data_IF_779528879542
#
_entry.id   IF_779528879542
#
_cell.length_a   1.000
_cell.length_b   1.000
_cell.length_c   1.000
_cell.angle_alpha   90.00
_cell.angle_beta   90.00
_cell.angle_gamma   90.00
#
_symmetry.space_group_name_H-M   'P 1'
#
loop_
_entity.id
_entity.type
_entity.pdbx_description
1 polymer ?
#
# COMPACT_ATOMS: atom_id res chain seq x y z
N UNK A 1 -20.14 2.30 -18.04
CA UNK A 1 -20.11 3.09 -16.87
C UNK A 1 -18.38 3.33 -16.22
N UNK A 2 -17.79 2.31 -16.27
CA UNK A 2 -16.60 2.29 -16.05
C UNK A 2 -15.45 3.11 -17.16
N UNK A 3 -15.59 2.59 -18.04
CA UNK A 3 -14.73 4.07 -19.02
C UNK A 3 -15.43 5.37 -18.58
N UNK A 4 -16.02 5.69 -18.18
CA UNK A 4 -16.88 7.08 -18.06
C UNK A 4 -16.17 7.32 -16.30
N UNK A 5 -15.97 6.94 -16.17
CA UNK A 5 -14.95 7.01 -14.88
C UNK A 5 -13.73 6.68 -14.71
N UNK A 6 -12.65 5.91 -15.80
CA UNK A 6 -11.55 6.39 -16.66
C UNK A 6 -11.21 7.58 -16.86
N UNK A 7 -11.91 8.27 -17.62
CA UNK A 7 -12.13 9.54 -18.57
C UNK A 7 -12.26 10.82 -17.48
N UNK A 8 -13.28 9.85 -16.43
CA UNK A 8 -12.81 11.77 -15.28
C UNK A 8 -12.34 11.67 -14.37
N UNK A 9 -11.39 10.46 -14.48
CA UNK A 9 -9.94 10.53 -13.49
C UNK A 9 -8.97 10.88 -13.71
N UNK A 10 -8.68 10.97 -15.41
CA UNK A 10 -7.75 11.27 -16.32
C UNK A 10 -6.64 9.86 -16.86
N UNK A 11 -7.31 8.68 -16.12
CA UNK A 11 -6.48 7.34 -16.46
C UNK A 11 -6.44 6.72 -18.19
N UNK A 12 -7.15 7.84 -18.80
CA UNK A 12 -7.11 7.15 -20.21
C UNK A 12 -5.78 7.87 -20.73
N UNK A 13 -4.72 6.92 -20.68
CA UNK A 13 -3.55 7.41 -21.72
C UNK A 13 -3.66 6.26 -22.71
N UNK A 14 -3.72 6.37 -24.51
CA UNK A 14 -4.02 5.07 -25.46
C UNK A 14 -2.89 4.18 -25.62
N UNK A 15 -1.87 4.28 -24.43
CA UNK A 15 -0.82 3.01 -24.66
C UNK A 15 -0.57 2.84 -23.91
N UNK A 16 -0.82 1.43 -24.06
CA UNK A 16 -0.90 0.16 -22.71
C UNK A 16 0.72 0.16 -22.66
N UNK A 17 1.31 0.30 -21.64
CA UNK A 17 2.70 -0.12 -21.18
C UNK A 17 2.51 -1.58 -21.25
N UNK A 18 3.57 -2.16 -21.58
CA UNK A 18 3.98 -3.59 -21.56
C UNK A 18 4.31 -3.32 -20.47
N UNK A 19 4.36 -4.58 -19.52
CA UNK A 19 5.63 -4.80 -18.18
C UNK A 19 6.55 -5.63 -18.80
N UNK A 20 7.43 -4.83 -19.76
CA UNK A 20 8.74 -5.13 -19.98
C UNK A 20 9.73 -4.78 -18.82
N UNK A 21 10.29 -4.97 -17.91
CA UNK A 21 11.40 -5.17 -16.90
C UNK A 21 10.85 -5.79 -15.73
N UNK A 22 12.08 -6.38 -15.39
CA UNK A 22 11.69 -6.92 -13.85
C UNK A 22 12.05 -5.95 -12.49
N UNK A 23 11.20 -6.20 -11.99
CA UNK A 23 11.34 -5.13 -10.48
C UNK A 23 12.32 -5.24 -9.88
N UNK A 24 13.33 -5.46 -10.09
CA UNK A 24 14.94 -5.74 -9.74
C UNK A 24 15.59 -4.67 -10.19
N UNK A 25 14.94 -4.13 -11.29
CA UNK A 25 15.60 -3.09 -11.95
C UNK A 25 15.44 -1.45 -11.33
N UNK A 26 13.97 -1.36 -10.78
CA UNK A 26 13.37 -0.19 -9.99
C UNK A 26 14.22 0.48 -9.10
N UNK A 27 15.79 1.66 -9.25
CA UNK A 27 16.22 2.00 -8.30
C UNK A 27 15.44 2.52 -6.91
N UNK A 28 15.63 2.72 -5.91
CA UNK A 28 14.79 3.11 -4.72
C UNK A 28 15.71 4.27 -3.95
N UNK A 29 15.75 5.57 -4.62
CA UNK A 29 16.14 6.44 -3.40
C UNK A 29 15.84 7.50 -2.59
N UNK A 30 16.64 7.92 -1.33
CA UNK A 30 15.87 8.07 -0.38
C UNK A 30 16.49 10.28 -0.55
N UNK A 31 15.23 10.81 -0.01
CA UNK A 31 15.78 12.25 0.47
C UNK A 31 15.56 12.73 1.96
N UNK A 32 16.36 13.71 2.47
CA UNK A 32 16.05 14.04 3.81
C UNK A 32 15.94 15.81 3.22
N UNK A 33 15.09 15.99 4.02
CA UNK A 33 15.01 17.79 4.21
C UNK A 33 14.15 17.72 5.19
N UNK A 34 14.39 18.94 6.37
CA UNK A 34 13.48 19.14 7.18
C UNK A 34 13.08 18.64 8.51
N UNK A 35 13.54 17.62 8.76
CA UNK A 35 13.03 16.20 9.48
C UNK A 35 12.00 15.20 8.89
N UNK A 36 12.15 15.69 7.52
CA UNK A 36 11.63 14.38 6.43
C UNK A 36 12.45 13.88 6.04
N UNK A 37 12.17 12.34 5.91
CA UNK A 37 12.74 11.30 5.01
C UNK A 37 11.85 11.10 4.07
N UNK A 38 12.40 11.42 2.77
CA UNK A 38 11.02 10.74 1.53
C UNK A 38 11.59 9.27 0.65
N UNK A 39 11.17 8.77 0.42
CA UNK A 39 11.63 7.68 -0.51
C UNK A 39 10.74 7.88 -1.86
N UNK A 40 11.69 7.56 -3.05
CA UNK A 40 11.50 7.66 -4.18
C UNK A 40 11.76 6.37 -5.61
N UNK A 41 10.86 6.27 -6.26
CA UNK A 41 10.79 4.75 -6.77
C UNK A 41 11.09 5.02 -8.58
N UNK A 42 11.91 4.59 -8.94
CA UNK A 42 12.16 5.20 -10.56
C UNK A 42 11.46 6.71 -10.91
N UNK A 43 11.21 7.24 -10.08
CA UNK A 43 11.11 8.84 -10.28
C UNK A 43 11.46 10.07 -9.50
N UNK A 44 11.56 10.98 -9.19
CA UNK A 44 11.48 12.13 -8.37
C UNK A 44 10.81 12.01 -7.85
N UNK A 45 9.14 11.73 -7.97
CA UNK A 45 7.83 11.66 -7.41
C UNK A 45 7.79 10.36 -5.58
N UNK A 46 7.68 11.71 -5.05
CA UNK A 46 7.81 11.13 -3.39
C UNK A 46 6.68 10.02 -3.35
N UNK A 47 6.92 8.56 -3.20
CA UNK A 47 6.10 7.01 -3.01
C UNK A 47 6.00 7.69 -1.75
N UNK A 48 7.07 7.43 -1.05
CA UNK A 48 6.52 7.19 1.14
C UNK A 48 7.40 8.54 1.70
N UNK A 49 6.90 9.20 2.32
CA UNK A 49 7.49 9.96 3.91
C UNK A 49 7.26 10.02 5.09
N UNK A 50 7.96 10.11 5.75
CA UNK A 50 8.30 9.81 7.28
C UNK A 50 8.92 11.06 7.73
N UNK A 51 8.14 11.12 9.10
CA UNK A 51 8.80 12.51 10.23
C UNK A 51 9.71 11.81 11.07
N UNK A 52 10.97 12.04 10.99
CA UNK A 52 12.21 11.34 11.61
C UNK A 52 11.93 11.23 13.03
N UNK A 53 11.55 12.48 13.66
CA UNK A 53 11.06 12.89 14.93
C UNK A 53 9.75 12.14 15.64
N UNK A 54 9.15 12.08 14.84
CA UNK A 54 7.56 11.23 15.13
C UNK A 54 7.20 10.20 13.43
N UNK A 55 8.18 9.10 14.00
CA UNK A 55 7.79 8.27 12.76
C UNK A 55 6.84 7.34 12.50
N UNK A 56 6.02 7.62 13.31
CA UNK A 56 4.15 6.89 13.29
C UNK A 56 2.80 7.94 12.58
N UNK A 57 3.97 9.56 12.61
CA UNK A 57 2.66 10.42 11.67
C UNK A 57 3.03 10.14 10.49
N UNK A 58 1.68 10.56 10.16
CA UNK A 58 1.18 10.08 8.43
C UNK A 58 1.77 11.72 7.64
N UNK A 59 2.98 11.77 7.31
CA UNK A 59 3.40 12.73 6.80
C UNK A 59 2.55 13.31 5.33
N UNK A 60 2.00 12.78 4.65
CA UNK A 60 1.87 12.62 3.34
C UNK A 60 -0.33 12.95 3.50
N UNK A 61 -0.91 13.68 2.91
CA UNK A 61 -2.04 14.15 3.11
C UNK A 61 -3.23 13.06 2.59
N UNK A 62 -2.55 12.17 1.62
CA UNK A 62 -3.18 10.84 0.97
C UNK A 62 -3.45 9.97 2.04
N UNK A 63 -2.23 9.37 3.09
CA UNK A 63 -2.23 9.18 4.13
C UNK A 63 -2.77 9.47 5.31
N UNK A 64 -3.20 10.65 5.72
CA UNK A 64 -4.40 10.54 6.33
C UNK A 64 -5.55 10.57 6.00
N UNK A 65 -6.28 10.53 4.67
CA UNK A 65 -7.46 10.37 4.07
C UNK A 65 -7.47 9.09 3.83
N UNK A 66 -6.50 7.95 3.58
CA UNK A 66 -6.38 6.56 3.73
C UNK A 66 -6.68 6.08 5.38
N UNK A 67 -6.03 6.65 6.02
CA UNK A 67 -6.44 6.22 7.62
C UNK A 67 -7.69 6.83 7.84
N UNK A 68 -8.86 7.39 7.71
CA UNK A 68 -9.90 7.45 7.79
C UNK A 68 -10.63 6.20 7.88
N UNK A 69 -10.07 5.26 7.14
CA UNK A 69 -10.60 3.74 7.18
C UNK A 69 -11.28 3.22 9.00
N UNK A 70 -9.91 3.80 9.58
CA UNK A 70 -9.80 3.46 10.76
C UNK A 70 -11.42 3.92 11.73
N UNK A 71 -12.30 4.77 11.75
CA UNK A 71 -13.25 5.26 11.85
C UNK A 71 -14.02 3.86 11.76
N UNK A 72 -14.47 3.33 10.61
CA UNK A 72 -14.97 2.49 10.62
C UNK A 72 -14.84 0.98 11.39
N UNK A 73 -13.76 0.98 11.42
CA UNK A 73 -13.16 -0.40 12.09
C UNK A 73 -13.91 -0.36 13.59
N UNK A 74 -14.30 -1.85 14.12
CA UNK A 74 -14.09 -1.84 15.58
C UNK A 74 -13.29 -3.09 15.63
N UNK A 75 -12.22 -3.23 16.57
CA UNK A 75 -11.58 -4.00 16.99
C UNK A 75 -11.51 -5.40 15.93
N UNK A 76 -11.00 -4.52 14.83
CA UNK A 76 -9.93 -5.10 14.01
C UNK A 76 -9.26 -6.04 14.46
N UNK A 77 -9.00 -7.17 13.40
CA UNK A 77 -7.68 -8.26 14.15
C UNK A 77 -7.23 -8.79 12.78
N UNK A 78 -7.33 -8.81 12.00
CA UNK A 78 -6.88 -8.65 10.27
C UNK A 78 -6.81 -7.99 9.57
N UNK A 79 -5.70 -7.19 9.50
CA UNK A 79 -5.44 -5.87 8.71
C UNK A 79 -4.40 -6.43 7.24
N UNK A 80 -4.99 -6.03 6.06
CA UNK A 80 -4.11 -6.49 4.66
C UNK A 80 -3.32 -5.42 4.50
N UNK A 81 -2.04 -5.22 3.83
CA UNK A 81 -1.70 -4.14 3.02
C UNK A 81 -1.23 -3.95 1.50
N UNK A 82 -1.66 -3.75 0.44
CA UNK A 82 -1.15 -4.05 -0.37
C UNK A 82 -0.49 -3.01 -0.81
N UNK A 83 1.08 -3.16 -1.06
CA UNK A 83 2.21 -1.93 -0.98
C UNK A 83 2.74 -1.62 0.52
N UNK A 84 3.74 -1.06 0.23
CA UNK A 84 4.34 -0.81 1.39
C UNK A 84 5.13 0.18 1.76
N UNK A 85 5.80 0.80 0.51
CA UNK A 85 6.51 2.23 0.52
C UNK A 85 7.19 2.31 1.82
N UNK A 86 7.47 3.64 2.36
CA UNK A 86 8.15 3.45 3.81
C UNK A 86 7.08 2.91 4.97
N UNK A 87 6.23 2.38 4.86
CA UNK A 87 5.04 1.68 5.82
C UNK A 87 4.23 3.01 6.60
N UNK A 88 3.99 3.95 6.31
CA UNK A 88 3.60 5.18 6.55
C UNK A 88 1.92 4.78 7.17
N UNK A 89 1.25 4.25 6.72
CA UNK A 89 -0.01 3.34 6.71
C UNK A 89 -0.05 2.44 7.79
N UNK A 90 0.89 1.43 7.30
CA UNK A 90 0.75 0.62 7.99
C UNK A 90 1.48 0.59 9.85
N UNK A 91 2.50 1.42 9.77
CA UNK A 91 2.86 1.82 11.23
C UNK A 91 1.52 2.28 12.39
N UNK A 92 1.04 3.21 11.15
CA UNK A 92 -0.29 4.23 11.88
C UNK A 92 -1.10 2.75 12.31
N UNK A 93 -2.01 2.01 11.56
CA UNK A 93 -2.82 0.99 12.47
C UNK A 93 -1.87 -0.15 13.08
N UNK A 94 -0.79 -0.73 13.11
CA UNK A 94 0.13 -1.22 14.26
C UNK A 94 -0.02 -0.22 15.23
N UNK A 95 0.39 1.24 15.15
CA UNK A 95 0.24 2.00 16.62
C UNK A 95 -1.45 1.90 17.17
N UNK A 96 -2.37 1.95 16.32
CA UNK A 96 -3.71 2.29 17.09
C UNK A 96 -4.70 0.87 17.73
N UNK A 97 -4.04 0.14 16.63
CA UNK A 97 -4.95 -1.45 16.91
C UNK A 97 -3.86 -2.48 17.46
N UNK A 98 -3.74 -2.65 18.45
CA UNK A 98 -2.65 -3.28 19.43
C UNK A 98 -2.92 -5.11 19.31
N UNK A 99 -4.04 -4.87 19.15
CA UNK A 99 -4.50 -6.79 19.00
C UNK A 99 -4.53 -7.03 17.54
N UNK A 100 -4.59 -6.29 16.52
CA UNK A 100 -4.83 -6.74 15.00
C UNK A 100 -3.31 -7.15 14.69
N UNK A 101 -3.44 -8.11 13.67
CA UNK A 101 -2.05 -8.39 12.84
C UNK A 101 -2.17 -7.69 11.65
N UNK A 102 -0.94 -6.97 11.28
CA UNK A 102 -0.80 -6.29 9.94
C UNK A 102 0.20 -6.57 9.15
N UNK A 103 -0.41 -7.42 8.22
CA UNK A 103 0.13 -8.26 6.86
C UNK A 103 0.60 -7.17 5.77
N UNK A 104 1.29 -7.02 5.12
CA UNK A 104 1.99 -6.13 4.15
C UNK A 104 2.56 -7.04 3.15
N UNK A 105 1.67 -7.16 1.36
CA UNK A 105 2.21 -7.57 0.50
C UNK A 105 3.08 -6.50 -0.42
N UNK A 106 4.60 -6.87 -0.83
CA UNK A 106 5.05 -5.52 -1.75
C UNK A 106 5.69 -6.70 -2.52
N UNK A 107 5.74 -6.30 -3.55
CA UNK A 107 6.30 -7.20 -5.03
C UNK A 107 7.69 -6.57 -4.98
N UNK A 108 8.58 -5.07 -4.80
CA UNK A 108 9.76 -5.03 -4.78
C UNK A 108 10.35 -5.15 -3.81
N UNK A 109 11.42 -5.94 -3.56
CA UNK A 109 12.35 -6.19 -2.68
C UNK A 109 13.12 -5.05 -2.74
N UNK A 110 13.62 -4.38 -3.35
CA UNK A 110 14.31 -2.89 -2.62
C UNK A 110 13.48 -2.20 -1.89
N UNK A 111 12.17 -1.82 -2.19
CA UNK A 111 11.40 -1.10 -1.39
C UNK A 111 11.16 -1.86 0.10
N UNK A 112 11.02 -3.06 0.00
CA UNK A 112 11.27 -3.83 1.56
C UNK A 112 12.40 -3.23 1.98
N UNK A 113 14.05 -3.33 1.35
CA UNK A 113 15.27 -3.52 2.13
C UNK A 113 15.12 -1.96 2.52
N UNK A 114 14.61 -0.95 1.30
CA UNK A 114 14.80 0.46 2.33
C UNK A 114 13.89 0.85 3.38
N UNK A 115 12.53 0.36 3.18
CA UNK A 115 11.92 0.14 3.93
C UNK A 115 12.06 -0.13 5.63
N UNK A 116 12.87 -1.32 5.64
CA UNK A 116 13.69 -1.96 7.05
C UNK A 116 14.53 -1.21 7.27
N UNK A 117 15.35 -0.62 6.36
CA UNK A 117 16.58 0.05 6.81
C UNK A 117 16.79 1.82 7.46
N UNK A 118 15.45 1.96 6.64
CA UNK A 118 15.41 3.84 7.17
C UNK A 118 14.32 4.37 7.48
N UNK A 119 12.74 3.22 7.35
CA UNK A 119 11.80 3.89 7.74
C UNK A 119 11.20 3.32 9.30
N UNK A 120 12.31 3.30 9.64
CA UNK A 120 11.84 2.91 11.53
C UNK A 120 10.40 1.52 11.61
N UNK A 121 10.40 0.71 10.80
CA UNK A 121 9.16 0.06 10.90
C UNK A 121 9.04 -1.21 11.91
N UNK A 122 8.51 -1.46 12.41
CA UNK A 122 8.05 -2.44 13.65
C UNK A 122 8.92 -3.51 12.96
N UNK A 123 9.62 -4.11 14.22
CA UNK A 123 10.18 -5.88 13.98
C UNK A 123 9.39 -6.59 13.55
N UNK A 124 9.52 -7.43 12.41
CA UNK A 124 8.77 -8.70 11.99
C UNK A 124 8.60 -9.73 13.58
N UNK A 125 7.19 -9.69 12.90
CA UNK A 125 6.14 -10.50 14.61
C UNK A 125 5.19 -11.19 14.00
N UNK A 126 4.76 -12.00 15.31
CA UNK A 126 3.35 -12.55 14.55
C UNK A 126 2.03 -10.94 14.12
N UNK A 127 2.79 -10.03 14.50
CA UNK A 127 1.43 -8.83 14.36
C UNK A 127 1.97 -8.13 13.30
N UNK A 128 3.13 -8.23 13.17
CA UNK A 128 3.66 -7.12 11.78
C UNK A 128 4.18 -7.78 10.93
N UNK A 129 4.30 -8.49 9.52
CA UNK A 129 4.68 -9.15 8.94
C UNK A 129 4.74 -8.52 7.67
N UNK A 130 6.18 -8.71 6.57
CA UNK A 130 6.10 -8.15 5.39
C UNK A 130 6.17 -9.03 4.31
N UNK A 131 5.79 -10.09 3.51
CA UNK A 131 5.49 -10.51 2.14
C UNK A 131 6.04 -10.51 1.09
N UNK A 132 7.29 -10.68 0.23
CA UNK A 132 7.59 -10.29 -1.15
C UNK A 132 6.73 -11.23 -1.48
N UNK A 133 5.62 -10.32 -2.34
CA UNK A 133 4.75 -11.28 -3.58
C UNK A 133 3.96 -10.19 -4.10
N UNK A 134 3.02 -10.67 -5.54
CA UNK A 134 2.59 -9.52 -5.86
C UNK A 134 0.91 -9.63 -5.25
N UNK A 135 0.52 -8.75 -4.93
CA UNK A 135 -0.68 -8.28 -3.73
C UNK A 135 -2.16 -8.67 -4.93
N UNK A 136 -1.59 -9.17 -5.96
CA UNK A 136 -3.19 -9.61 -6.74
C UNK A 136 -3.28 -10.92 -6.95
N UNK A 137 -2.14 -11.94 -6.77
CA UNK A 137 -1.83 -12.97 -6.95
C UNK A 137 -2.17 -13.13 -5.36
N UNK A 138 -1.56 -12.91 -4.59
CA UNK A 138 -1.77 -13.11 -3.17
C UNK A 138 -3.34 -12.95 -3.06
N UNK A 139 -3.76 -11.93 -2.83
CA UNK A 139 -5.36 -11.71 -2.44
C UNK A 139 -6.18 -12.80 -3.10
N UNK A 140 -5.90 -13.23 -4.42
CA UNK A 140 -6.63 -14.16 -5.29
C UNK A 140 -6.69 -15.72 -4.62
N UNK A 141 -5.45 -15.84 -4.33
CA UNK A 141 -5.49 -17.12 -3.80
C UNK A 141 -4.87 -17.65 -1.91
N UNK A 142 -5.31 -16.22 -1.82
CA UNK A 142 -5.59 -16.18 -0.13
C UNK A 142 -6.73 -17.19 0.11
N UNK A 143 -6.80 -18.02 1.37
CA UNK A 143 -8.24 -18.52 1.98
C UNK A 143 -8.28 -17.18 3.62
N UNK A 144 -7.39 -16.69 3.46
CA UNK A 144 -7.62 -16.10 4.82
C UNK A 144 -8.39 -14.70 4.50
N UNK A 145 -9.21 -13.93 5.87
CA UNK A 145 -10.41 -13.11 5.74
C UNK A 145 -9.62 -11.50 6.57
N UNK A 146 -10.14 -10.72 6.05
CA UNK A 146 -9.50 -9.63 6.71
C UNK A 146 -10.94 -8.49 6.68
N UNK A 147 -10.59 -8.10 7.72
CA UNK A 147 -11.64 -6.90 8.46
C UNK A 147 -10.89 -5.48 7.67
N UNK A 148 -9.99 -5.33 7.29
CA UNK A 148 -9.35 -4.02 6.36
C UNK A 148 -8.80 -4.67 5.09
N UNK A 149 -8.60 -4.60 3.91
CA UNK A 149 -7.88 -4.69 3.09
C UNK A 149 -7.76 -3.19 2.32
N UNK A 150 -6.21 -2.54 2.41
CA UNK A 150 -6.31 -1.05 1.94
C UNK A 150 -5.21 -1.51 0.63
N UNK A 151 -5.27 -0.91 -0.49
CA UNK A 151 -4.36 -1.33 -1.47
C UNK A 151 -3.63 0.17 -1.60
N UNK A 152 -2.51 0.37 -2.09
CA UNK A 152 -1.94 1.57 -1.92
C UNK A 152 -0.56 1.26 -2.76
N UNK A 153 -0.69 0.34 -3.95
CA UNK A 153 0.17 -0.19 -4.93
C UNK A 153 0.65 0.82 -5.85
N UNK A 154 1.25 1.85 -6.04
CA UNK A 154 1.74 2.66 -7.14
C UNK A 154 3.24 2.15 -7.86
N UNK A 155 3.61 2.17 -8.75
CA UNK A 155 4.92 2.42 -9.50
C UNK A 155 5.05 3.35 -10.43
N UNK A 156 6.09 3.29 -11.06
CA UNK A 156 6.67 4.96 -11.37
C UNK A 156 5.73 6.06 -12.06
N UNK A 157 4.92 5.14 -13.14
CA UNK A 157 3.91 6.14 -14.16
C UNK A 157 2.33 5.64 -13.21
N UNK A 158 2.14 5.32 -11.89
CA UNK A 158 0.93 5.72 -11.39
C UNK A 158 0.46 3.88 -11.02
N UNK A 159 -1.05 4.02 -10.70
CA UNK A 159 -1.58 2.68 -10.50
C UNK A 159 -1.77 1.73 -11.46
N UNK A 160 -1.12 0.40 -11.16
CA UNK A 160 -1.04 -0.02 -12.51
C UNK A 160 -2.68 -1.09 -12.89
N UNK A 161 -3.28 -1.00 -14.41
CA UNK A 161 -4.54 -1.14 -14.69
C UNK A 161 -5.08 -2.28 -13.70
N UNK A 162 -4.18 -3.17 -13.78
CA UNK A 162 -5.17 -4.37 -13.29
C UNK A 162 -5.88 -4.23 -11.35
N UNK A 163 -5.00 -3.37 -10.58
CA UNK A 163 -5.82 -2.92 -9.32
C UNK A 163 -7.48 -2.14 -9.84
N UNK A 164 -7.45 -1.65 -11.09
CA UNK A 164 -8.92 -1.22 -11.55
C UNK A 164 -9.58 -1.94 -12.30
N UNK A 165 -9.87 -3.18 -12.10
CA UNK A 165 -9.96 -4.27 -12.81
C UNK A 165 -11.30 -5.29 -12.28
N UNK A 166 -12.15 -5.37 -12.56
CA UNK A 166 -13.40 -6.21 -11.69
C UNK A 166 -12.62 -7.04 -10.86
N UNK A 167 -12.33 -8.32 -11.37
CA UNK A 167 -11.65 -9.37 -10.98
C UNK A 167 -11.04 -8.75 -9.50
N UNK A 168 -10.21 -8.29 -10.01
CA UNK A 168 -9.13 -7.55 -8.55
C UNK A 168 -10.28 -7.37 -7.20
N UNK A 169 -11.43 -6.01 -7.52
CA UNK A 169 -12.79 -6.02 -6.36
C UNK A 169 -13.20 -7.29 -6.32
N UNK A 170 -13.35 -8.32 -7.04
CA UNK A 170 -14.14 -9.99 -6.48
C UNK A 170 -13.55 -10.23 -5.28
N UNK A 171 -11.82 -10.48 -5.83
CA UNK A 171 -10.79 -10.95 -5.31
C UNK A 171 -11.05 -10.10 -3.99
N UNK A 172 -10.90 -8.77 -3.67
CA UNK A 172 -11.20 -8.33 -2.48
C UNK A 172 -12.45 -8.27 -1.54
N UNK A 173 -13.59 -8.49 -2.32
CA UNK A 173 -14.48 -8.90 -1.45
C UNK A 173 -14.87 -9.89 -1.39
N UNK A 174 -14.25 -11.07 -2.02
CA UNK A 174 -13.97 -12.35 -1.15
C UNK A 174 -12.95 -12.90 0.35
N UNK A 175 -12.29 -12.00 0.36
CA UNK A 175 -11.28 -11.98 1.11
C UNK A 175 -11.94 -10.85 2.33
N UNK A 176 -12.93 -10.37 2.63
CA UNK A 176 -13.26 -9.56 3.34
C UNK A 176 -14.43 -10.07 4.59
N UNK A 177 -13.92 -9.91 5.73
CA UNK A 177 -14.84 -10.36 6.80
C UNK A 177 -16.06 -9.56 6.70
N UNK A 178 -17.42 -10.31 7.20
CA UNK A 178 -18.66 -9.43 6.91
C UNK A 178 -18.91 -7.93 6.95
N UNK A 179 -18.35 -7.19 7.91
CA UNK A 179 -18.04 -6.01 8.71
C UNK A 179 -16.65 -5.16 7.71
N UNK A 180 -15.90 -5.85 7.04
CA UNK A 180 -14.90 -5.79 5.92
C UNK A 180 -15.07 -4.21 5.63
N UNK A 181 -13.56 -3.85 5.42
CA UNK A 181 -13.20 -2.74 4.51
C UNK A 181 -12.29 -2.65 3.38
N UNK A 182 -13.12 -2.61 2.13
CA UNK A 182 -11.72 -2.18 1.66
C UNK A 182 -11.41 -0.89 0.90
N UNK A 183 -10.19 -0.35 1.12
CA UNK A 183 -10.18 1.23 0.62
C UNK A 183 -8.09 0.65 -0.29
N UNK A 184 -9.04 1.73 -1.81
CA UNK A 184 -7.89 2.07 -2.51
C UNK A 184 -7.79 3.44 -2.65
N UNK A 185 -6.59 3.37 -3.20
CA UNK A 185 -5.71 4.87 -3.36
C UNK A 185 -5.81 4.80 -5.07
N UNK A 186 -6.50 5.97 -5.88
CA UNK A 186 -6.90 5.86 -6.99
C UNK A 186 -5.85 6.58 -8.02
N UNK A 187 -5.25 7.57 -7.19
CA UNK A 187 -4.36 9.08 -7.69
C UNK A 187 -3.47 8.11 -8.02
#
# INVERSE_FOLDING_TARGET
MINKIKKMIGLVSEKKPQREGSFDEMTVDMSESNDVRSMHIGSTTIQSSMRISDPYHLELGYTQIMALAAIFLDKPKDLLFVGLGGAAIQKFFYKWYKKANCLTIEINPSAINVAKQFFKIPKSSKRFKIIQDDGIDYIKNSEDEYDLILSDAFEEYGLPEVFCEIPYFESCRERLTEKGIFMINLW
#
